data_IF_687016337219
#
_entry.id   IF_687016337219
#
_cell.length_a   1.000
_cell.length_b   1.000
_cell.length_c   1.000
_cell.angle_alpha   90.00
_cell.angle_beta   90.00
_cell.angle_gamma   90.00
#
_symmetry.space_group_name_H-M   'P 1'
#
loop_
_entity.id
_entity.type
_entity.pdbx_description
1 polymer ?
#
# COMPACT_ATOMS: atom_id res chain seq x y z
N UNK A 1 16.28 -22.68 -22.10
CA UNK A 1 15.05 -23.53 -21.51
C UNK A 1 14.11 -22.41 -20.29
N UNK A 2 13.78 -21.86 -20.14
CA UNK A 2 13.00 -20.52 -19.43
C UNK A 2 12.22 -21.82 -18.51
N UNK A 3 13.22 -22.01 -16.84
CA UNK A 3 11.93 -22.61 -15.99
C UNK A 3 10.68 -21.82 -15.51
N UNK A 4 9.30 -22.21 -16.34
CA UNK A 4 8.26 -21.97 -15.32
C UNK A 4 8.04 -22.25 -14.28
N UNK A 5 8.31 -21.69 -12.62
CA UNK A 5 7.63 -22.33 -12.01
C UNK A 5 6.57 -22.02 -11.40
N UNK A 6 5.68 -22.89 -11.68
CA UNK A 6 4.62 -22.71 -11.06
C UNK A 6 3.91 -22.72 -9.57
N UNK A 7 3.99 -21.42 -9.17
CA UNK A 7 3.98 -21.30 -7.96
C UNK A 7 2.42 -21.72 -7.62
N UNK A 8 2.58 -22.94 -6.61
CA UNK A 8 1.10 -23.85 -6.36
C UNK A 8 1.30 -22.65 -5.14
N UNK A 9 -0.02 -22.10 -4.57
CA UNK A 9 -0.37 -21.90 -3.30
C UNK A 9 -0.87 -22.05 -2.54
N UNK A 10 -0.48 -22.94 -1.79
CA UNK A 10 -0.53 -24.18 -0.95
C UNK A 10 -1.04 -22.99 0.68
N UNK A 11 -2.16 -23.04 0.77
CA UNK A 11 -2.94 -22.76 2.08
C UNK A 11 -2.12 -22.90 3.26
N UNK A 12 -1.60 -21.80 4.00
CA UNK A 12 -1.22 -21.89 5.41
C UNK A 12 -2.26 -21.38 5.90
N UNK A 13 -3.09 -22.08 6.49
CA UNK A 13 -3.95 -22.24 8.11
C UNK A 13 -3.07 -21.52 8.64
N UNK A 14 -3.01 -20.60 9.44
CA UNK A 14 -2.28 -19.97 10.60
C UNK A 14 -3.39 -19.52 11.53
N UNK A 15 -4.02 -20.11 12.59
CA UNK A 15 -5.11 -20.60 13.86
C UNK A 15 -4.42 -19.60 14.69
N UNK A 16 -4.30 -18.31 15.01
CA UNK A 16 -3.85 -17.45 16.37
C UNK A 16 -5.43 -17.38 16.97
N UNK A 17 -5.90 -17.91 18.02
CA UNK A 17 -5.92 -18.33 19.30
C UNK A 17 -5.40 -17.14 20.26
N UNK A 18 -6.19 -16.00 20.67
CA UNK A 18 -6.16 -15.46 22.04
C UNK A 18 -6.68 -14.01 22.37
N UNK A 19 -7.97 -14.45 22.86
CA UNK A 19 -7.90 -14.42 24.44
C UNK A 19 -7.23 -12.79 25.20
N UNK A 20 -8.37 -12.25 25.11
CA UNK A 20 -8.08 -11.48 26.79
C UNK A 20 -9.09 -10.04 27.45
N UNK A 21 -9.86 -10.65 27.54
CA UNK A 21 -10.75 -9.64 28.65
C UNK A 21 -9.73 -8.66 29.02
N UNK A 22 -10.80 -7.66 29.76
CA UNK A 22 -10.64 -6.98 30.53
C UNK A 22 -11.74 -6.04 30.78
N UNK A 23 -12.96 -5.86 31.39
CA UNK A 23 -13.93 -4.95 31.99
C UNK A 23 -12.86 -3.80 32.36
N UNK A 24 -13.76 -3.02 31.99
CA UNK A 24 -13.13 -1.83 33.07
C UNK A 24 -14.32 -0.61 33.06
N UNK A 25 -15.59 -0.49 33.58
CA UNK A 25 -16.07 0.47 33.72
C UNK A 25 -15.99 1.47 34.80
N UNK A 26 -15.73 2.94 34.49
CA UNK A 26 -16.16 4.08 34.75
C UNK A 26 -16.75 4.85 34.58
N UNK A 27 -18.08 4.94 35.14
CA UNK A 27 -19.02 5.91 35.18
C UNK A 27 -18.71 7.32 35.75
N UNK A 28 -18.68 8.69 35.23
CA UNK A 28 -18.11 9.77 35.56
C UNK A 28 -19.48 10.80 34.96
N UNK A 29 -20.39 10.87 35.87
CA UNK A 29 -21.26 11.99 35.38
C UNK A 29 -20.57 13.51 35.83
N UNK A 30 -20.57 14.42 34.65
CA UNK A 30 -20.36 15.85 35.14
C UNK A 30 -20.54 16.72 33.83
N UNK A 31 -21.52 17.57 33.99
CA UNK A 31 -21.98 18.92 34.04
C UNK A 31 -21.46 19.51 32.73
N UNK A 32 -22.75 19.85 31.90
CA UNK A 32 -22.96 21.30 30.87
C UNK A 32 -22.06 22.29 31.18
N UNK A 33 -21.69 22.87 30.26
CA UNK A 33 -21.88 24.76 30.31
C UNK A 33 -21.50 24.80 29.19
N UNK A 34 -22.44 25.66 28.79
CA UNK A 34 -23.02 26.54 27.02
C UNK A 34 -22.13 27.73 27.22
N UNK A 35 -21.26 27.70 26.31
CA UNK A 35 -20.26 29.39 25.87
C UNK A 35 -20.56 29.08 23.69
N UNK A 36 -21.33 29.50 23.68
CA UNK A 36 -21.75 29.79 21.79
C UNK A 36 -20.09 30.75 21.75
N UNK A 37 -19.41 29.83 20.75
CA UNK A 37 -17.99 29.95 20.28
C UNK A 37 -18.10 29.66 18.89
N UNK A 38 -18.35 30.75 17.91
CA UNK A 38 -18.39 30.85 16.51
C UNK A 38 -16.66 29.65 15.88
N UNK A 39 -17.42 28.66 15.93
CA UNK A 39 -16.65 27.36 15.27
C UNK A 39 -16.27 27.81 13.61
N UNK A 40 -15.47 28.50 13.11
CA UNK A 40 -14.75 28.61 12.02
C UNK A 40 -14.72 27.28 11.37
N UNK A 41 -15.06 26.76 10.24
CA UNK A 41 -15.55 25.76 9.85
C UNK A 41 -14.11 25.39 9.23
N UNK A 42 -13.33 24.68 9.86
CA UNK A 42 -12.09 23.88 9.10
C UNK A 42 -12.81 22.74 8.55
N UNK A 43 -13.33 22.71 7.20
CA UNK A 43 -13.54 21.61 6.66
C UNK A 43 -12.44 20.55 5.95
N UNK A 44 -11.95 19.54 7.14
CA UNK A 44 -11.37 18.63 7.15
C UNK A 44 -12.17 17.91 5.71
N UNK A 45 -11.93 18.48 4.22
CA UNK A 45 -11.95 17.81 3.18
C UNK A 45 -10.99 16.51 3.34
N UNK A 46 -12.41 15.53 3.79
CA UNK A 46 -11.90 13.97 3.39
C UNK A 46 -11.40 13.75 2.08
N UNK A 47 -10.14 14.49 1.71
CA UNK A 47 -9.79 13.81 0.60
C UNK A 47 -9.67 11.88 0.91
N UNK A 48 -11.01 11.41 0.59
CA UNK A 48 -10.87 10.34 -0.05
C UNK A 48 -9.81 10.44 -1.45
N UNK A 49 -8.65 10.24 -1.00
CA UNK A 49 -7.68 10.23 -1.90
C UNK A 49 -7.72 8.69 -2.12
N UNK A 50 -8.20 8.39 -3.63
CA UNK A 50 -7.90 7.15 -4.33
C UNK A 50 -6.27 6.64 -4.39
N UNK A 51 -5.90 6.65 -2.95
CA UNK A 51 -4.74 6.52 -2.91
C UNK A 51 -4.33 4.75 -3.04
N UNK A 52 -3.61 4.04 -4.39
CA UNK A 52 -3.27 3.14 -4.45
C UNK A 52 -1.96 2.58 -3.74
N UNK A 53 -1.45 3.94 -2.94
CA UNK A 53 -0.19 3.55 -2.00
C UNK A 53 -0.20 3.92 -0.81
N UNK A 54 0.61 3.60 -0.01
CA UNK A 54 0.47 4.01 1.81
C UNK A 54 2.39 3.44 1.96
N UNK A 55 2.66 4.56 2.31
CA UNK A 55 4.26 4.70 3.07
C UNK A 55 4.06 4.46 4.51
N UNK A 56 4.29 3.38 5.23
CA UNK A 56 4.41 3.46 6.51
C UNK A 56 6.01 4.21 7.40
N UNK A 57 5.65 5.05 7.85
CA UNK A 57 6.52 5.91 8.01
C UNK A 57 7.82 5.53 8.89
N UNK A 58 7.24 4.84 10.02
CA UNK A 58 7.97 4.05 11.05
C UNK A 58 8.85 2.74 10.30
N UNK A 59 8.15 1.77 9.96
CA UNK A 59 9.26 0.63 9.09
C UNK A 59 9.52 1.21 7.91
N UNK A 60 9.20 2.53 7.35
CA UNK A 60 9.49 2.82 6.06
C UNK A 60 9.57 2.19 4.65
N UNK A 61 8.23 1.11 4.86
CA UNK A 61 7.89 0.24 3.71
C UNK A 61 7.28 0.99 2.85
N UNK A 62 7.09 0.94 1.46
CA UNK A 62 6.28 0.87 0.61
C UNK A 62 4.92 0.16 0.20
N UNK A 63 3.83 0.55 0.53
CA UNK A 63 2.35 -0.86 0.65
C UNK A 63 1.86 -0.66 -0.82
N UNK A 64 1.92 -1.07 -2.03
CA UNK A 64 1.02 -1.18 -3.27
C UNK A 64 -0.50 -1.37 -3.13
N UNK A 65 -1.78 -1.77 -3.80
CA UNK A 65 -3.05 -1.57 -3.92
C UNK A 65 -4.04 -1.58 -4.65
N UNK A 66 -3.93 -2.32 -5.57
CA UNK A 66 -4.16 -2.04 -7.41
C UNK A 66 -5.45 -2.95 -7.45
N UNK A 67 -6.46 -2.78 -7.66
CA UNK A 67 -7.77 -3.46 -7.92
C UNK A 67 -6.96 -4.35 -9.40
N UNK A 68 -7.50 -5.45 -9.34
CA UNK A 68 -7.01 -6.84 -10.49
C UNK A 68 -8.79 -7.56 -10.77
N UNK A 69 -9.67 -6.97 -10.79
CA UNK A 69 -11.04 -7.38 -11.03
C UNK A 69 -10.87 -7.84 -12.30
N UNK A 70 -10.37 -7.85 -13.31
CA UNK A 70 -10.82 -7.94 -14.75
C UNK A 70 -10.28 -9.92 -15.30
N UNK A 71 -10.83 -10.89 -14.86
CA UNK A 71 -10.45 -12.25 -15.70
C UNK A 71 -9.36 -11.72 -16.97
N UNK A 72 -8.54 -12.84 -16.29
CA UNK A 72 -7.12 -13.31 -17.11
C UNK A 72 -6.21 -12.06 -17.42
N UNK A 73 -6.55 -10.59 -16.67
CA UNK A 73 -5.30 -9.73 -16.67
C UNK A 73 -4.90 -9.79 -15.44
N UNK A 74 -3.41 -9.77 -15.08
CA UNK A 74 -2.60 -9.27 -14.18
C UNK A 74 -1.55 -8.38 -14.06
N UNK A 75 -1.41 -7.65 -12.62
CA UNK A 75 -0.59 -6.50 -12.70
C UNK A 75 0.79 -7.60 -12.87
N UNK A 76 1.39 -6.52 -13.43
CA UNK A 76 2.85 -6.50 -13.29
C UNK A 76 3.92 -5.40 -12.81
N UNK A 77 5.19 -5.90 -12.43
CA UNK A 77 6.07 -4.46 -12.11
C UNK A 77 6.97 -4.68 -12.80
N UNK A 78 7.87 -3.04 -12.62
CA UNK A 78 9.39 -3.28 -12.76
C UNK A 78 9.65 -1.95 -12.11
N UNK A 79 11.34 -2.55 -11.47
CA UNK A 79 11.75 -0.82 -10.46
C UNK A 79 13.19 -0.77 -11.63
N UNK A 80 13.00 0.62 -11.69
CA UNK A 80 14.24 0.90 -12.53
C UNK A 80 16.19 0.74 -12.12
N UNK A 81 15.43 0.97 -10.49
CA UNK A 81 17.06 0.80 -9.59
C UNK A 81 16.72 -0.11 -8.72
N UNK A 82 17.22 -1.54 -8.84
CA UNK A 82 16.74 -2.46 -8.20
C UNK A 82 17.97 -2.87 -6.98
N UNK A 83 18.81 -2.10 -6.82
CA UNK A 83 19.80 -1.09 -6.07
C UNK A 83 18.94 -0.33 -4.66
N UNK A 84 17.89 0.21 -4.66
CA UNK A 84 17.43 1.09 -4.22
C UNK A 84 16.37 0.81 -3.75
N UNK A 85 15.52 -0.25 -4.40
CA UNK A 85 14.29 -0.49 -3.92
C UNK A 85 14.02 -2.41 -4.16
N UNK A 86 13.81 -2.86 -3.19
CA UNK A 86 13.30 -4.39 -3.01
C UNK A 86 12.15 -4.83 -2.99
N UNK A 87 11.98 -6.09 -3.66
CA UNK A 87 10.39 -6.26 -3.58
C UNK A 87 10.44 -7.00 -1.54
N UNK A 88 9.59 -7.02 -1.24
CA UNK A 88 9.06 -7.79 0.42
C UNK A 88 8.18 -9.18 0.39
N UNK A 89 6.70 -8.18 0.00
CA UNK A 89 6.28 -9.30 -0.58
C UNK A 89 5.42 -8.93 -1.92
N UNK A 90 4.00 -9.99 -2.18
CA UNK A 90 3.42 -10.15 -2.89
C UNK A 90 2.20 -10.98 -3.36
N UNK A 91 1.55 -10.27 -3.27
CA UNK A 91 -0.36 -11.39 -2.74
C UNK A 91 -1.09 -10.72 -4.09
N UNK A 92 -1.63 -11.44 -3.97
CA UNK A 92 -3.06 -11.22 -4.65
C UNK A 92 -4.30 -11.96 -3.62
N UNK A 93 -5.07 -10.89 -3.17
CA UNK A 93 -5.98 -11.00 -1.90
C UNK A 93 -7.57 -10.28 -2.81
N UNK A 94 -8.24 -11.11 -2.93
CA UNK A 94 -9.46 -11.37 -3.38
C UNK A 94 -9.79 -10.03 -4.61
N UNK A 95 -9.11 -10.31 -5.48
CA UNK A 95 -8.77 -9.25 -6.91
C UNK A 95 -8.29 -7.98 -6.09
N UNK A 96 -7.63 -8.21 -5.34
CA UNK A 96 -6.52 -6.70 -5.55
C UNK A 96 -5.41 -7.45 -5.07
N UNK A 97 -3.95 -6.95 -6.41
CA UNK A 97 -2.94 -7.15 -6.19
C UNK A 97 -2.41 -6.04 -5.33
N UNK A 98 -1.50 -6.59 -4.18
CA UNK A 98 -0.97 -5.71 -2.71
C UNK A 98 0.75 -6.35 -3.12
N UNK A 99 1.53 -5.57 -3.01
CA UNK A 99 3.03 -5.61 -3.37
C UNK A 99 3.71 -4.57 -2.30
N UNK A 100 4.35 -5.14 -1.23
CA UNK A 100 5.15 -3.78 -0.51
C UNK A 100 6.77 -4.35 -0.87
N UNK A 101 7.22 -3.14 -1.00
CA UNK A 101 8.84 -2.76 -1.04
C UNK A 101 9.81 -1.66 -0.01
N UNK A 102 10.76 -2.37 0.03
CA UNK A 102 11.70 -1.89 0.98
C UNK A 102 12.89 -1.27 0.20
N UNK A 103 13.59 0.17 1.35
CA UNK A 103 14.78 0.67 0.59
C UNK A 103 15.56 0.20 0.66
N UNK A 104 17.02 -0.22 -0.07
CA UNK A 104 18.25 -0.79 -0.17
C UNK A 104 18.87 0.08 0.27
N UNK A 105 19.06 1.61 -0.11
CA UNK A 105 19.91 2.61 -0.25
C UNK A 105 19.20 3.90 -0.62
N UNK A 106 20.41 4.86 -0.35
CA UNK A 106 20.01 6.44 -1.02
C UNK A 106 19.59 6.54 -2.00
N UNK A 107 18.47 7.08 -3.04
CA UNK A 107 18.53 7.93 -4.02
C UNK A 107 16.71 7.84 -4.37
N UNK A 108 16.46 7.67 -5.76
CA UNK A 108 15.59 7.84 -6.73
C UNK A 108 15.21 6.73 -7.65
N UNK A 109 14.44 6.36 -7.78
CA UNK A 109 14.14 5.04 -8.60
C UNK A 109 12.42 5.13 -8.92
N UNK A 110 11.85 4.56 -10.04
CA UNK A 110 10.75 4.63 -10.33
C UNK A 110 9.96 3.17 -10.53
N UNK A 111 8.75 2.93 -9.66
CA UNK A 111 8.06 1.72 -10.06
C UNK A 111 7.09 1.71 -11.27
N UNK A 112 7.40 1.23 -11.84
CA UNK A 112 6.19 1.08 -12.62
C UNK A 112 5.12 -0.06 -13.05
N UNK A 113 3.98 0.04 -12.87
CA UNK A 113 2.82 -1.54 -12.57
C UNK A 113 2.02 -1.21 -14.14
N UNK A 114 1.96 -2.42 -14.77
CA UNK A 114 1.06 -2.48 -16.12
C UNK A 114 0.45 -4.15 -15.72
N UNK A 115 -0.88 -3.28 -16.19
CA UNK A 115 -2.29 -4.25 -15.91
C UNK A 115 -2.85 -4.63 -17.00
N UNK A 116 -2.40 -6.21 -17.75
CA UNK A 116 -2.77 -6.76 -19.02
C UNK A 116 -2.81 -8.16 -19.21
N UNK A 117 -3.52 -8.28 -20.26
CA UNK A 117 -3.56 -10.04 -19.95
C UNK A 117 -2.86 -10.33 -21.89
N UNK A 118 -2.12 -10.78 -22.26
CA UNK A 118 -1.48 -11.39 -22.98
C UNK A 118 -0.60 -10.23 -23.71
N UNK A 119 -1.09 -9.54 -24.94
CA UNK A 119 -0.89 -8.24 -26.07
C UNK A 119 -1.81 -6.91 -25.52
N UNK A 120 -3.02 -7.37 -24.75
CA UNK A 120 -3.27 -6.37 -24.33
C UNK A 120 -3.42 -5.67 -22.72
N UNK A 121 -2.79 -4.48 -23.08
CA UNK A 121 -2.71 -3.45 -21.76
C UNK A 121 -3.78 -2.88 -21.46
N UNK A 122 -4.37 -3.15 -20.24
CA UNK A 122 -5.34 -1.87 -20.19
C UNK A 122 -4.92 -0.85 -18.99
N UNK A 123 -3.93 -0.82 -18.45
CA UNK A 123 -3.66 -0.22 -17.46
C UNK A 123 -1.83 0.27 -17.03
N UNK A 124 -1.63 1.60 -17.05
CA UNK A 124 -0.16 1.56 -16.77
C UNK A 124 -0.52 3.10 -15.24
N UNK A 125 0.24 2.53 -14.17
CA UNK A 125 0.82 3.33 -13.13
C UNK A 125 1.89 3.34 -13.18
N UNK A 126 2.99 4.41 -12.26
CA UNK A 126 4.17 4.95 -12.12
C UNK A 126 4.36 5.49 -11.20
N UNK A 127 5.21 5.57 -9.73
CA UNK A 127 5.59 6.39 -8.88
C UNK A 127 7.26 6.37 -9.26
N UNK A 128 7.48 7.76 -9.17
CA UNK A 128 8.79 8.22 -8.28
C UNK A 128 9.06 7.49 -6.80
N UNK A 129 9.87 7.40 -6.41
CA UNK A 129 10.20 6.76 -5.10
C UNK A 129 11.51 7.47 -4.67
N UNK A 130 11.38 8.04 -3.82
CA UNK A 130 12.70 8.48 -2.77
C UNK A 130 12.61 8.06 -1.78
N UNK A 131 14.26 7.11 -1.59
CA UNK A 131 14.65 6.33 -0.22
C UNK A 131 16.35 7.41 0.32
N UNK A 132 15.56 7.16 1.36
CA UNK A 132 16.29 7.87 2.32
C UNK A 132 16.95 7.03 3.79
N UNK A 133 17.88 6.81 3.89
CA UNK A 133 18.36 6.17 5.58
C UNK A 133 17.87 4.67 5.35
N UNK A 134 17.85 4.44 4.35
CA UNK A 134 17.68 2.69 4.15
C UNK A 134 15.49 2.58 4.36
N UNK A 135 15.09 4.06 4.46
CA UNK A 135 13.42 3.81 4.42
C UNK A 135 13.32 4.25 2.81
N UNK A 136 11.99 4.01 2.83
CA UNK A 136 10.92 5.08 1.97
C UNK A 136 10.62 6.30 2.61
N UNK A 137 11.30 7.06 1.61
CA UNK A 137 10.35 8.64 2.14
C UNK A 137 10.03 9.59 1.84
N UNK A 138 9.69 9.60 0.88
CA UNK A 138 8.74 10.03 -0.19
C UNK A 138 7.90 9.10 -1.38
N UNK A 139 6.88 9.63 -1.71
CA UNK A 139 6.56 9.05 -2.83
C UNK A 139 5.58 9.69 -3.92
N UNK A 140 5.24 9.87 -4.70
CA UNK A 140 4.76 10.89 -5.97
C UNK A 140 4.65 10.17 -7.57
N UNK A 141 3.44 10.58 -7.91
CA UNK A 141 2.82 9.69 -8.90
C UNK A 141 3.70 10.36 -10.39
N UNK A 142 4.28 9.61 -10.71
CA UNK A 142 5.38 9.66 -12.25
C UNK A 142 4.47 9.42 -13.24
N UNK A 143 4.38 10.75 -14.37
CA UNK A 143 4.07 10.42 -15.58
C UNK A 143 4.10 9.42 -16.13
N UNK A 144 3.45 8.21 -16.70
CA UNK A 144 3.71 7.37 -17.58
C UNK A 144 3.96 8.10 -19.07
N UNK A 145 5.48 7.43 -19.08
CA UNK A 145 5.70 7.99 -20.71
C UNK A 145 5.50 6.96 -21.62
#
# INVERSE_FOLDING_TARGET
>A
MIQKEKYNAKKILALILSLACVTGLLAGCGRQNTSEGKADGNSLEEQTSDTWYEIDQEAGILTIRLPAEKEGFIWNFTIDDTTLLELLTLEDDDGTFVASFRALGDGETVVSFSYARDDALEEIRALNVTCKDGKVADVSNASAH
#
